data_IF_260430732992
#
_entry.id   IF_260430732992
#
_cell.length_a   1.000
_cell.length_b   1.000
_cell.length_c   1.000
_cell.angle_alpha   90.00
_cell.angle_beta   90.00
_cell.angle_gamma   90.00
#
_symmetry.space_group_name_H-M   'P 1'
#
loop_
_entity.id
_entity.type
_entity.pdbx_description
1 polymer ?
#
# COMPACT_ATOMS: atom_id res chain seq x y z
N UNK A 1 -2.67 2.81 8.85
CA UNK A 1 -3.23 0.98 7.87
C UNK A 1 -2.98 -0.23 8.52
N UNK A 2 -3.64 -1.22 8.77
CA UNK A 2 -3.11 -2.79 8.74
C UNK A 2 -2.47 -3.27 7.66
N UNK A 3 -1.82 -3.36 7.30
CA UNK A 3 -0.60 -3.90 5.92
C UNK A 3 0.10 -5.03 6.20
N UNK A 4 -0.24 -6.31 5.47
CA UNK A 4 0.88 -7.15 5.31
C UNK A 4 2.17 -7.09 5.09
N UNK A 5 3.25 -7.29 5.31
CA UNK A 5 4.92 -6.76 5.37
C UNK A 5 5.36 -5.84 5.30
N UNK A 6 4.36 -4.38 5.85
CA UNK A 6 4.36 -3.40 6.37
C UNK A 6 6.11 -2.76 6.74
N UNK A 7 6.48 -2.00 6.50
CA UNK A 7 8.37 -1.76 6.48
C UNK A 7 8.51 -0.76 7.56
N UNK A 8 7.08 -0.55 8.52
CA UNK A 8 7.45 0.37 9.70
C UNK A 8 8.27 0.12 10.81
N UNK A 9 8.87 -0.87 10.92
CA UNK A 9 9.76 -1.51 12.21
C UNK A 9 10.96 -1.48 11.38
N UNK A 10 10.99 -1.87 10.30
CA UNK A 10 12.72 -2.01 9.33
C UNK A 10 13.00 -0.47 9.07
N UNK A 11 12.16 0.07 8.79
CA UNK A 11 12.60 1.80 8.16
C UNK A 11 13.64 2.02 8.83
N UNK A 12 14.22 2.31 10.35
CA UNK A 12 15.59 2.60 10.53
C UNK A 12 16.95 1.73 9.61
N UNK A 13 16.25 0.39 9.84
CA UNK A 13 17.53 -0.31 8.70
C UNK A 13 17.41 -0.41 7.80
N UNK A 14 16.69 -0.36 6.39
CA UNK A 14 16.47 0.41 5.58
C UNK A 14 17.12 1.73 5.20
N UNK A 15 16.67 2.79 6.18
CA UNK A 15 17.80 4.07 5.63
C UNK A 15 18.78 3.91 6.34
N UNK A 16 19.47 3.25 6.77
CA UNK A 16 20.94 3.25 7.31
C UNK A 16 21.83 2.49 6.45
N UNK A 17 20.92 1.33 5.93
CA UNK A 17 21.84 0.51 4.64
C UNK A 17 21.75 1.56 3.55
N UNK A 18 20.62 1.69 3.14
CA UNK A 18 20.75 2.78 1.84
C UNK A 18 21.63 3.67 2.32
N UNK A 19 21.36 4.40 3.08
CA UNK A 19 22.98 5.65 2.78
C UNK A 19 24.06 5.21 3.03
N UNK A 20 24.24 3.73 3.67
CA UNK A 20 25.96 3.48 4.03
C UNK A 20 26.44 3.21 2.48
N UNK A 21 25.06 2.56 1.59
CA UNK A 21 25.78 2.56 -0.18
C UNK A 21 25.69 3.99 -0.51
N UNK A 22 24.43 4.35 -0.94
CA UNK A 22 23.96 6.11 -1.93
C UNK A 22 24.93 7.02 -1.70
N UNK A 23 25.58 7.03 0.07
CA UNK A 23 25.72 8.65 0.69
C UNK A 23 24.94 9.18 1.72
N UNK A 24 25.02 9.61 2.18
CA UNK A 24 24.03 11.14 3.20
C UNK A 24 23.40 11.74 2.02
N UNK A 25 24.06 12.52 1.16
CA UNK A 25 23.22 13.67 0.56
C UNK A 25 22.55 12.67 -0.59
N UNK A 26 21.55 13.15 -0.37
CA UNK A 26 20.20 12.51 -1.70
C UNK A 26 19.61 13.16 -2.11
N UNK A 27 19.71 14.88 -2.10
CA UNK A 27 18.93 15.72 -2.48
C UNK A 27 18.87 15.59 -3.48
N UNK A 28 20.06 15.67 -4.45
CA UNK A 28 19.68 15.26 -5.80
C UNK A 28 19.38 14.56 -6.69
N UNK A 29 19.21 13.57 -6.01
CA UNK A 29 18.59 11.99 -6.34
C UNK A 29 17.21 11.73 -6.29
N UNK A 30 16.89 10.88 -7.28
CA UNK A 30 15.52 10.33 -7.73
C UNK A 30 15.24 9.05 -7.16
N UNK A 31 13.98 8.48 -6.29
CA UNK A 31 13.99 7.88 -5.62
C UNK A 31 12.69 6.86 -5.62
N UNK A 32 13.00 5.36 -6.38
CA UNK A 32 11.74 4.56 -6.87
C UNK A 32 11.32 3.44 -5.80
N UNK A 33 9.87 3.59 -5.41
CA UNK A 33 9.32 2.82 -4.68
C UNK A 33 8.40 1.65 -5.55
N UNK A 34 8.79 1.00 -6.51
CA UNK A 34 7.95 0.32 -7.51
C UNK A 34 7.01 -0.59 -6.65
N UNK A 35 7.08 -1.27 -5.25
CA UNK A 35 6.27 -1.81 -4.99
C UNK A 35 5.81 -1.25 -3.33
N UNK A 36 4.83 0.04 -4.01
CA UNK A 36 5.04 1.42 -2.82
C UNK A 36 3.86 0.57 -1.63
N UNK A 37 3.02 -0.13 -1.63
CA UNK A 37 1.30 -0.56 -0.47
C UNK A 37 1.44 1.03 -0.08
N UNK A 38 1.41 1.04 1.46
CA UNK A 38 1.26 2.20 1.73
C UNK A 38 2.14 3.58 1.78
N UNK A 39 2.99 3.20 0.91
CA UNK A 39 3.72 4.85 0.84
C UNK A 39 5.28 4.56 2.28
N UNK A 40 5.26 3.58 2.97
CA UNK A 40 6.03 3.75 4.23
C UNK A 40 7.25 3.77 4.15
N UNK A 41 8.10 3.26 3.12
CA UNK A 41 9.85 3.86 3.08
C UNK A 41 9.75 4.75 1.70
N UNK A 42 9.06 5.09 0.71
CA UNK A 42 8.64 5.98 -0.14
C UNK A 42 8.82 7.44 0.67
N UNK A 43 7.96 7.69 1.72
CA UNK A 43 7.22 8.58 2.28
C UNK A 43 8.17 8.76 3.56
N UNK A 44 9.65 8.28 3.75
CA UNK A 44 10.27 8.10 4.44
C UNK A 44 12.01 8.78 4.39
N UNK A 45 11.74 8.84 2.63
CA UNK A 45 12.44 9.41 1.78
C UNK A 45 12.29 10.88 1.23
N UNK A 46 11.05 11.19 1.15
CA UNK A 46 10.27 11.72 0.38
C UNK A 46 10.76 13.49 0.47
N UNK A 47 11.44 13.52 1.96
CA UNK A 47 12.09 15.61 2.32
C UNK A 47 13.46 15.43 1.70
N UNK A 48 14.14 13.79 1.69
CA UNK A 48 15.45 13.92 1.57
C UNK A 48 16.19 13.97 0.17
N UNK A 49 15.06 13.84 -1.04
CA UNK A 49 15.72 13.13 -1.99
C UNK A 49 14.56 14.32 -3.22
N UNK A 50 15.36 14.47 -4.43
CA UNK A 50 15.00 15.05 -5.80
C UNK A 50 13.56 14.97 -5.38
N UNK A 51 13.42 13.50 -5.60
CA UNK A 51 12.05 13.00 -6.09
C UNK A 51 11.71 11.94 -5.88
N UNK A 52 10.29 11.28 -5.42
CA UNK A 52 10.11 10.31 -5.78
C UNK A 52 9.46 9.92 -6.56
N UNK A 53 9.23 8.95 -7.21
CA UNK A 53 8.80 7.33 -7.92
C UNK A 53 8.44 6.73 -7.31
N UNK A 54 6.67 6.81 -6.98
CA UNK A 54 5.90 5.84 -6.66
C UNK A 54 5.26 5.08 -7.03
N UNK A 55 5.07 3.37 -7.15
CA UNK A 55 3.59 2.84 -8.02
C UNK A 55 3.20 1.50 -7.25
N UNK A 56 2.27 1.57 -7.40
CA UNK A 56 1.85 0.00 -7.10
C UNK A 56 0.28 -0.73 -7.80
N UNK A 57 0.39 -1.68 -7.77
CA UNK A 57 -0.51 -2.31 -8.85
C UNK A 57 -1.89 -2.28 -8.22
N UNK A 58 -1.99 -2.08 -6.60
CA UNK A 58 -3.58 -2.21 -6.17
C UNK A 58 -3.94 -0.59 -6.20
N UNK A 59 -5.45 -0.04 -6.74
CA UNK A 59 -5.52 0.98 -6.43
C UNK A 59 -5.37 1.76 -5.28
N UNK A 60 -6.26 1.05 -3.95
CA UNK A 60 -6.25 1.68 -3.07
C UNK A 60 -5.14 2.47 -2.36
N UNK A 61 -3.88 1.57 -3.09
CA UNK A 61 -1.98 1.61 -2.46
C UNK A 61 -1.80 3.21 -3.55
N UNK A 62 -2.45 3.39 -4.78
CA UNK A 62 -2.16 3.99 -5.80
C UNK A 62 -2.49 5.57 -5.28
N UNK A 63 -4.19 5.14 -4.55
CA UNK A 63 -4.57 6.88 -3.93
C UNK A 63 -3.86 7.33 -2.78
N UNK A 64 -3.55 5.84 -1.76
CA UNK A 64 -2.94 6.32 -0.61
C UNK A 64 -1.69 7.15 -1.04
N UNK A 65 -0.65 6.71 -2.09
CA UNK A 65 0.26 7.28 -2.40
C UNK A 65 0.26 8.87 -3.52
N UNK A 66 -1.00 9.17 -4.11
CA UNK A 66 -1.36 10.02 -4.18
C UNK A 66 -1.09 11.12 -3.75
N UNK A 67 -1.50 10.92 -2.14
CA UNK A 67 -1.76 12.07 -1.30
C UNK A 67 -0.32 11.94 -0.14
N UNK A 68 0.07 11.17 -0.26
CA UNK A 68 1.47 10.82 1.53
C UNK A 68 2.35 11.44 0.18
N UNK A 69 3.19 10.92 -1.28
CA UNK A 69 3.75 11.18 -2.38
C UNK A 69 3.61 11.93 -2.73
N UNK A 70 2.49 12.47 -3.75
CA UNK A 70 2.38 13.41 -4.51
C UNK A 70 1.81 14.94 -4.11
N UNK A 71 1.09 14.88 -2.84
CA UNK A 71 0.30 16.19 -2.43
C UNK A 71 1.77 16.43 -1.42
N UNK A 72 2.34 17.66 -1.73
CA UNK A 72 3.93 17.78 -1.19
C UNK A 72 3.38 19.49 -0.51
N UNK A 73 2.09 20.30 -0.99
CA UNK A 73 1.89 21.67 -1.19
C UNK A 73 0.39 21.69 -0.16
N UNK A 74 0.46 22.74 0.50
CA UNK A 74 -0.29 23.02 1.14
C UNK A 74 -1.79 22.83 0.95
N UNK A 75 -3.02 22.22 1.32
CA UNK A 75 -4.38 22.26 0.70
C UNK A 75 -5.53 22.71 2.04
N UNK A 76 -5.04 24.47 1.57
CA UNK A 76 -6.26 25.57 1.99
C UNK A 76 -7.72 24.89 2.11
N UNK A 77 -8.14 24.78 3.21
CA UNK A 77 -9.44 24.59 4.07
C UNK A 77 -9.53 23.35 3.82
N UNK A 78 -8.66 21.91 3.59
CA UNK A 78 -8.75 20.44 3.86
C UNK A 78 -9.20 19.80 5.30
N UNK A 79 -9.23 20.98 6.09
CA UNK A 79 -9.84 20.63 7.57
C UNK A 79 -11.49 21.12 7.60
N UNK A 80 -12.35 21.74 6.97
CA UNK A 80 -13.48 22.16 6.42
C UNK A 80 -14.34 21.18 6.00
N UNK A 81 -13.33 20.66 4.81
CA UNK A 81 -14.13 19.35 4.09
C UNK A 81 -14.08 17.92 4.84
N UNK A 82 -12.96 18.16 5.80
CA UNK A 82 -13.47 17.35 6.93
C UNK A 82 -13.98 16.98 7.49
N UNK A 83 -14.42 18.24 8.20
CA UNK A 83 -15.28 18.78 9.19
C UNK A 83 -16.99 18.50 8.58
N UNK A 84 -17.29 18.97 6.98
CA UNK A 84 -18.41 19.28 6.73
C UNK A 84 -19.30 17.47 6.72
N UNK A 85 -18.05 16.40 5.53
CA UNK A 85 -18.15 14.94 5.60
C UNK A 85 -18.45 14.54 7.23
N UNK A 86 -18.00 14.60 8.01
CA UNK A 86 -17.88 13.77 8.71
C UNK A 86 -19.49 14.33 9.77
N UNK A 87 -20.16 15.50 9.22
CA UNK A 87 -21.22 16.10 9.70
C UNK A 87 -22.51 15.30 9.12
N UNK A 88 -22.28 14.82 8.12
CA UNK A 88 -23.19 13.50 6.85
C UNK A 88 -23.96 12.99 7.71
N UNK A 89 -25.30 13.43 7.19
CA UNK A 89 -26.56 13.04 7.81
C UNK A 89 -26.39 10.85 6.65
N UNK A 90 -26.10 9.87 7.50
CA UNK A 90 -25.92 8.58 6.88
C UNK A 90 -26.88 8.21 6.00
N UNK A 91 -26.32 8.00 4.56
CA UNK A 91 -26.96 7.41 3.61
C UNK A 91 -26.52 5.67 3.15
N UNK A 92 -27.86 4.72 2.96
CA UNK A 92 -27.36 3.53 1.88
C UNK A 92 -26.57 3.96 0.76
N UNK A 93 -25.77 3.10 0.94
CA UNK A 93 -24.88 2.61 -0.49
C UNK A 93 -24.38 1.13 -0.88
N UNK A 94 -23.53 1.14 -1.79
CA UNK A 94 -23.15 -0.09 -2.00
C UNK A 94 -22.27 -0.62 -0.92
N UNK A 95 -21.52 -0.19 0.08
CA UNK A 95 -20.47 -0.49 1.46
C UNK A 95 -21.78 -1.44 1.91
N UNK A 96 -22.66 -0.39 2.54
CA UNK A 96 -23.77 -1.03 3.39
C UNK A 96 -24.85 -2.02 2.92
N UNK A 97 -24.95 -2.21 1.54
CA UNK A 97 -25.68 -3.06 0.73
C UNK A 97 -25.15 -4.42 0.91
N UNK A 98 -23.53 -4.54 0.93
CA UNK A 98 -23.09 -5.72 0.47
C UNK A 98 -21.90 -6.24 1.58
N UNK A 99 -21.83 -5.34 2.56
CA UNK A 99 -20.72 -5.84 3.59
C UNK A 99 -21.03 -5.37 5.17
N UNK A 100 -22.19 -5.03 4.70
CA UNK A 100 -22.69 -4.62 6.58
C UNK A 100 -23.60 -5.91 6.64
N UNK A 101 -24.45 -5.99 8.22
CA UNK A 101 -25.23 -6.99 8.16
C UNK A 101 -26.14 -6.79 8.07
N UNK A 102 -26.99 -5.70 8.25
CA UNK A 102 -28.10 -5.02 8.15
C UNK A 102 -28.54 -5.04 6.31
N UNK A 103 -27.15 -4.67 4.78
CA UNK A 103 -27.41 -5.49 3.95
C UNK A 103 -27.94 -6.63 3.16
N UNK A 104 -28.12 -7.42 4.05
CA UNK A 104 -28.87 -8.76 3.90
C UNK A 104 -27.55 -9.80 3.59
N UNK A 105 -26.59 -9.71 3.12
CA UNK A 105 -25.77 -10.41 2.67
C UNK A 105 -24.98 -11.50 3.57
N UNK A 106 -25.35 -11.45 4.88
CA UNK A 106 -24.56 -11.86 5.63
C UNK A 106 -23.30 -11.44 5.92
N UNK A 107 -22.30 -10.66 5.71
CA UNK A 107 -21.30 -9.50 5.94
C UNK A 107 -21.04 -9.44 6.62
N UNK A 108 -20.27 -9.03 7.52
CA UNK A 108 -20.39 -8.01 8.38
C UNK A 108 -18.65 -7.66 8.94
N UNK A 109 -17.95 -6.81 7.80
CA UNK A 109 -16.88 -6.43 7.53
C UNK A 109 -16.64 -4.86 8.04
N UNK A 110 -18.13 -4.48 8.36
CA UNK A 110 -18.04 -3.23 9.17
C UNK A 110 -19.88 -3.42 9.62
N UNK A 111 -19.96 -2.66 10.75
CA UNK A 111 -20.59 -1.96 11.65
C UNK A 111 -21.59 -1.49 10.64
N UNK A 112 -23.70 -1.67 10.77
CA UNK A 112 -24.10 -1.16 9.82
C UNK A 112 -23.80 0.72 9.51
N UNK A 113 -23.60 1.33 10.69
CA UNK A 113 -23.54 2.08 11.29
C UNK A 113 -22.28 2.66 10.25
N UNK A 114 -21.67 2.37 10.38
CA UNK A 114 -20.17 2.83 9.88
C UNK A 114 -20.12 2.46 8.27
N UNK A 115 -20.77 1.08 7.71
CA UNK A 115 -21.31 0.91 6.09
C UNK A 115 -21.83 1.99 5.71
N UNK A 116 -22.79 2.74 6.70
CA UNK A 116 -23.82 3.96 5.88
C UNK A 116 -22.86 5.22 5.60
N UNK A 117 -21.89 5.26 6.99
CA UNK A 117 -21.14 6.88 7.47
C UNK A 117 -19.88 6.38 5.62
N UNK A 118 -19.32 5.68 5.49
CA UNK A 118 -18.23 5.02 4.58
C UNK A 118 -19.06 5.60 3.10
N UNK A 119 -20.30 4.91 2.97
CA UNK A 119 -21.29 5.06 1.51
C UNK A 119 -21.25 6.55 1.20
N UNK A 120 -21.61 7.66 2.93
CA UNK A 120 -22.07 8.86 2.33
C UNK A 120 -20.85 9.77 2.37
N UNK A 121 -19.52 9.32 2.94
CA UNK A 121 -18.38 10.69 2.72
C UNK A 121 -18.07 10.05 0.99
N UNK A 122 -17.79 9.09 0.94
CA UNK A 122 -17.93 8.35 -0.44
C UNK A 122 -18.35 8.83 -1.61
N UNK A 123 -19.64 8.66 -1.45
CA UNK A 123 -20.64 9.46 -2.73
C UNK A 123 -20.21 11.20 -2.45
N UNK A 124 -19.94 11.51 -1.57
CA UNK A 124 -19.80 13.15 -1.19
C UNK A 124 -18.70 13.20 -2.30
N UNK A 125 -17.63 12.92 -1.67
CA UNK A 125 -16.56 13.43 -2.51
C UNK A 125 -16.44 12.91 -3.74
N UNK A 126 -17.29 11.77 -4.50
CA UNK A 126 -17.45 11.49 -5.62
C UNK A 126 -18.03 12.28 -6.60
N UNK A 127 -19.11 13.25 -5.55
CA UNK A 127 -20.00 14.11 -6.16
C UNK A 127 -19.09 15.50 -6.30
N UNK A 128 -18.15 15.77 -5.45
CA UNK A 128 -17.40 16.97 -5.50
C UNK A 128 -16.40 16.79 -6.78
N UNK A 129 -16.15 15.44 -7.01
CA UNK A 129 -14.91 15.32 -8.03
C UNK A 129 -15.87 15.54 -9.03
N UNK A 130 -17.18 14.99 -9.23
CA UNK A 130 -17.48 14.74 -10.68
C UNK A 130 -18.06 16.23 -11.00
N UNK A 131 -18.07 17.07 -10.35
CA UNK A 131 -19.02 18.37 -10.09
C UNK A 131 -18.14 19.28 -10.37
N UNK A 132 -16.04 19.20 -10.56
CA UNK A 132 -15.26 19.65 -10.69
C UNK A 132 -15.16 20.55 -9.87
N UNK A 133 -15.79 20.40 -8.12
CA UNK A 133 -15.93 21.61 -7.29
C UNK A 133 -14.70 21.33 -6.43
N UNK A 134 -13.69 20.53 -6.35
CA UNK A 134 -12.48 19.80 -5.85
C UNK A 134 -11.45 19.21 -6.91
N UNK A 135 -10.18 19.77 -6.61
CA UNK A 135 -9.08 19.48 -7.53
C UNK A 135 -8.94 18.06 -7.23
N UNK A 136 -7.74 17.44 -7.79
CA UNK A 136 -6.76 16.03 -7.35
C UNK A 136 -6.46 15.92 -6.18
N UNK A 137 -5.71 17.13 -5.89
CA UNK A 137 -4.68 17.06 -4.29
C UNK A 137 -5.85 16.62 -3.33
N UNK A 138 -7.15 17.73 -3.07
CA UNK A 138 -7.91 17.47 -2.13
C UNK A 138 -8.72 15.83 -2.58
N UNK A 139 -9.16 15.62 -3.30
CA UNK A 139 -9.60 14.62 -3.30
C UNK A 139 -9.38 13.29 -3.45
N UNK A 140 -7.72 13.54 -3.21
CA UNK A 140 -7.30 12.14 -2.63
C UNK A 140 -6.96 12.33 -1.49
N UNK A 141 -6.21 13.50 -0.89
CA UNK A 141 -6.32 14.06 0.24
C UNK A 141 -7.64 13.28 1.24
N UNK A 142 -9.07 13.48 0.65
CA UNK A 142 -9.96 13.36 1.40
C UNK A 142 -10.52 11.32 1.14
N UNK A 143 -9.97 11.36 -0.06
CA UNK A 143 -9.98 9.60 -0.23
C UNK A 143 -8.83 8.91 0.55
N UNK A 144 -8.09 9.34 0.69
CA UNK A 144 -6.83 8.66 1.54
C UNK A 144 -7.16 8.53 3.51
N UNK A 145 -8.22 9.96 3.45
CA UNK A 145 -8.43 9.93 4.83
C UNK A 145 -9.64 8.97 5.37
N UNK A 146 -10.57 8.53 4.27
CA UNK A 146 -11.88 7.41 4.33
C UNK A 146 -10.81 6.24 4.43
N UNK A 147 -9.82 5.75 3.51
CA UNK A 147 -9.35 4.58 3.78
C UNK A 147 -8.81 4.46 5.23
N UNK A 148 -7.55 4.94 5.22
CA UNK A 148 -7.07 5.46 6.97
C UNK A 148 -8.22 4.76 8.05
N UNK A 149 -9.38 5.69 7.81
CA UNK A 149 -9.96 5.98 8.96
C UNK A 149 -11.67 4.73 8.99
N UNK A 150 -11.50 3.89 7.63
CA UNK A 150 -12.51 3.00 7.47
C UNK A 150 -11.68 1.74 8.16
N UNK A 151 -10.01 1.57 8.14
CA UNK A 151 -9.45 0.35 8.65
C UNK A 151 -9.51 0.27 9.66
N UNK A 152 -9.66 1.27 10.46
CA UNK A 152 -9.54 1.42 11.89
C UNK A 152 -10.73 0.81 12.99
N UNK A 153 -11.92 1.00 11.81
CA UNK A 153 -13.26 0.42 12.53
C UNK A 153 -13.62 -0.81 11.66
N UNK A 154 -12.69 -1.59 10.46
CA UNK A 154 -12.78 -2.74 9.73
C UNK A 154 -13.09 -3.68 10.94
N UNK A 155 -14.10 -4.65 10.39
CA UNK A 155 -14.30 -6.12 11.29
C UNK A 155 -13.50 -7.27 11.00
N UNK A 156 -11.78 -6.76 10.73
CA UNK A 156 -10.97 -8.07 9.85
C UNK A 156 -9.99 -8.97 11.04
N UNK A 157 -9.50 -9.26 10.71
CA UNK A 157 -7.83 -9.60 11.64
C UNK A 157 -6.80 -9.14 10.68
N UNK A 158 -6.71 -8.20 10.51
CA UNK A 158 -5.53 -7.01 9.51
C UNK A 158 -5.83 -7.23 8.40
N UNK A 159 -6.64 -8.12 7.67
CA UNK A 159 -7.17 -8.46 5.78
C UNK A 159 -8.15 -8.47 6.01
N UNK A 160 -8.59 -7.79 4.60
CA UNK A 160 -10.02 -8.39 4.26
C UNK A 160 -10.70 -8.75 3.27
N UNK A 161 -9.54 -10.48 3.12
CA UNK A 161 -9.75 -11.78 2.77
C UNK A 161 -10.70 -12.98 3.79
N UNK A 162 -11.01 -12.05 5.31
CA UNK A 162 -11.98 -12.64 5.69
C UNK A 162 -12.65 -11.59 6.82
N UNK A 163 -13.70 -11.80 7.35
CA UNK A 163 -14.04 -11.04 8.31
C UNK A 163 -14.62 -11.55 9.46
N UNK A 164 -14.96 -10.63 10.70
CA UNK A 164 -14.94 -11.75 12.04
C UNK A 164 -16.45 -11.63 12.32
N UNK A 165 -17.24 -13.09 12.82
CA UNK A 165 -18.53 -13.56 12.73
C UNK A 165 -19.24 -12.15 14.06
N UNK A 166 -18.63 -11.91 14.67
CA UNK A 166 -18.81 -10.18 15.58
C UNK A 166 -18.25 -9.16 15.67
N UNK A 167 -18.90 -8.41 15.59
CA UNK A 167 -18.02 -6.88 15.45
C UNK A 167 -16.83 -7.24 16.83
N UNK A 168 -15.45 -6.80 16.38
CA UNK A 168 -14.87 -6.56 17.64
C UNK A 168 -14.80 -4.91 18.16
N UNK A 169 -14.19 -4.61 18.94
CA UNK A 169 -13.97 -3.46 19.73
C UNK A 169 -13.56 -2.94 18.99
N UNK A 170 -13.08 -2.25 18.63
CA UNK A 170 -12.62 -0.96 17.80
C UNK A 170 -13.34 -0.99 16.00
N UNK A 171 -14.56 -2.25 15.83
CA UNK A 171 -15.69 -2.23 14.76
C UNK A 171 -16.76 -1.40 15.59
N UNK A 172 -16.84 -1.50 16.65
CA UNK A 172 -18.24 -0.99 17.08
C UNK A 172 -17.88 0.33 17.52
N UNK A 173 -16.84 0.81 17.25
CA UNK A 173 -16.81 2.43 17.44
C UNK A 173 -17.07 2.99 16.33
N UNK A 174 -17.76 4.09 16.80
CA UNK A 174 -18.27 4.82 14.92
C UNK A 174 -17.46 5.57 14.39
N UNK A 175 -17.30 5.77 13.17
CA UNK A 175 -16.25 6.26 12.05
C UNK A 175 -16.24 7.55 12.34
N UNK A 176 -14.81 8.02 12.78
CA UNK A 176 -14.70 9.65 12.61
C UNK A 176 -13.63 9.56 11.73
N UNK A 177 -13.61 10.58 10.55
CA UNK A 177 -13.01 10.32 9.24
C UNK A 177 -11.73 11.34 10.16
N UNK A 178 -10.87 11.20 9.72
CA UNK A 178 -9.35 12.18 10.34
C UNK A 178 -8.86 12.03 9.05
N UNK A 179 -7.74 13.52 8.93
CA UNK A 179 -6.57 13.79 8.07
C UNK A 179 -5.60 12.72 7.78
N UNK A 180 -5.45 12.46 6.58
CA UNK A 180 -4.45 11.78 6.31
C UNK A 180 -3.11 12.52 5.95
N UNK A 181 -2.67 12.75 6.66
CA UNK A 181 -1.56 14.08 6.73
C UNK A 181 -0.51 13.71 6.23
N UNK A 182 0.35 14.27 5.49
CA UNK A 182 1.17 14.22 4.41
C UNK A 182 2.31 15.30 4.40
N UNK A 183 3.68 14.75 4.32
CA UNK A 183 5.00 15.98 4.46
C UNK A 183 4.66 16.94 3.31
N UNK A 184 4.93 18.11 3.87
CA UNK A 184 4.89 19.67 3.04
C UNK A 184 6.54 19.72 2.08
N UNK A 185 6.86 19.86 0.99
CA UNK A 185 8.07 20.53 0.54
C UNK A 185 8.11 20.92 -0.71
N UNK A 186 9.11 21.24 -1.86
CA UNK A 186 9.01 22.20 -2.52
C UNK A 186 9.59 21.09 -3.30
N UNK A 187 9.66 19.61 -3.53
CA UNK A 187 9.99 18.95 -4.88
C UNK A 187 8.78 18.54 -5.51
N UNK A 188 8.23 18.11 -6.69
CA UNK A 188 7.97 17.37 -7.38
C UNK A 188 7.73 15.93 -7.21
N UNK A 189 6.89 14.84 -6.98
CA UNK A 189 6.90 13.85 -6.91
C UNK A 189 6.07 13.02 -8.29
N UNK A 190 6.21 12.00 -8.62
CA UNK A 190 5.09 11.02 -9.12
C UNK A 190 4.47 9.82 -8.76
N UNK A 191 3.41 9.53 -9.00
CA UNK A 191 2.46 8.06 -8.51
C UNK A 191 1.69 7.32 -9.57
N UNK A 192 2.32 6.04 -9.51
CA UNK A 192 1.35 4.91 -11.42
C UNK A 192 0.60 4.36 -10.12
N UNK A 193 -0.14 4.18 -11.12
CA UNK A 193 -0.92 2.53 -10.86
C UNK A 193 -0.92 1.35 -11.96
N UNK A 194 0.24 0.76 -12.30
CA UNK A 194 0.77 0.49 -13.35
C UNK A 194 1.46 -1.23 -12.44
N UNK A 195 1.34 -2.16 -13.34
CA UNK A 195 2.37 -3.46 -13.18
C UNK A 195 3.88 -2.96 -13.38
N UNK A 196 4.27 -3.08 -12.54
CA UNK A 196 5.87 -2.82 -11.80
C UNK A 196 6.81 -3.39 -13.17
N UNK A 197 6.81 -4.38 -14.14
CA UNK A 197 7.56 -4.87 -14.74
C UNK A 197 6.91 -3.92 -15.93
N UNK A 198 5.73 -3.62 -16.51
CA UNK A 198 5.59 -2.50 -17.15
C UNK A 198 6.45 -1.39 -17.42
N UNK A 199 5.97 -0.58 -16.14
CA UNK A 199 6.33 0.78 -15.10
C UNK A 199 7.94 0.87 -15.48
N UNK A 200 8.81 0.37 -15.08
CA UNK A 200 10.30 -0.01 -15.13
C UNK A 200 11.15 0.40 -15.91
N UNK A 201 9.98 -0.61 -17.46
CA UNK A 201 10.81 0.03 -18.90
C UNK A 201 10.65 1.52 -19.14
N UNK A 202 9.93 2.48 -18.39
CA UNK A 202 9.23 3.88 -18.69
C UNK A 202 10.28 4.95 -17.77
N UNK A 203 10.75 4.55 -16.83
CA UNK A 203 11.12 5.29 -15.87
C UNK A 203 12.88 5.01 -15.19
N UNK A 204 13.57 5.81 -15.13
CA UNK A 204 14.40 5.73 -14.56
C UNK A 204 14.76 6.61 -13.08
N UNK A 205 16.24 6.26 -12.68
CA UNK A 205 16.39 7.68 -11.20
C UNK A 205 17.59 6.71 -10.81
N UNK A 206 18.00 7.34 -9.37
CA UNK A 206 19.52 7.08 -8.93
C UNK A 206 18.83 5.59 -8.27
N UNK A 207 17.87 5.29 -7.39
CA UNK A 207 18.12 4.20 -6.49
C UNK A 207 16.46 3.76 -6.32
N UNK A 208 16.07 2.46 -6.79
CA UNK A 208 14.99 1.70 -7.25
C UNK A 208 15.00 0.76 -5.53
N UNK A 209 13.99 0.77 -4.96
CA UNK A 209 13.63 0.30 -3.81
C UNK A 209 12.30 -0.90 -4.47
N UNK A 210 12.45 -2.26 -3.96
CA UNK A 210 12.05 -3.32 -4.32
C UNK A 210 11.06 -4.16 -3.17
N UNK A 211 10.31 -4.17 -2.76
CA UNK A 211 9.23 -4.97 -1.90
C UNK A 211 8.40 -5.50 -2.40
N UNK A 212 8.41 -6.64 -3.11
CA UNK A 212 7.38 -6.96 -3.67
C UNK A 212 6.69 -8.34 -2.81
N UNK A 213 5.39 -8.41 -3.40
CA UNK A 213 5.48 -9.68 -2.86
C UNK A 213 5.95 -11.18 -1.99
N UNK A 214 6.24 -11.39 -1.02
CA UNK A 214 7.20 -13.11 -0.36
C UNK A 214 6.33 -13.85 -0.60
N UNK A 215 4.88 -14.12 -0.30
CA UNK A 215 4.46 -14.98 -0.34
C UNK A 215 3.20 -14.97 -1.38
N UNK A 216 2.13 -16.25 -1.58
CA UNK A 216 1.43 -16.60 -2.00
C UNK A 216 -0.08 -16.03 -1.89
N UNK A 217 -0.53 -14.80 -1.15
CA UNK A 217 -1.24 -14.40 -1.34
C UNK A 217 -1.18 -13.20 -2.09
N UNK A 218 -2.85 -13.20 -2.54
CA UNK A 218 -2.59 -11.93 -3.39
C UNK A 218 -3.39 -10.69 -2.84
N UNK A 219 -2.73 -9.56 -2.75
CA UNK A 219 -3.04 -8.25 -2.26
C UNK A 219 -4.26 -8.03 -2.54
N UNK A 220 -4.95 -8.17 -3.94
CA UNK A 220 -5.97 -7.90 -4.48
C UNK A 220 -7.63 -8.24 -3.84
N UNK A 221 -7.25 -9.18 -3.26
CA UNK A 221 -8.01 -10.24 -2.59
C UNK A 221 -7.67 -9.93 -1.38
N UNK A 222 -7.20 -10.09 -0.74
CA UNK A 222 -6.61 -9.40 0.69
C UNK A 222 -7.26 -7.87 1.01
N UNK A 223 -7.35 -7.39 0.12
CA UNK A 223 -7.63 -5.92 0.43
C UNK A 223 -8.29 -5.53 -0.32
N UNK A 224 -9.09 -6.33 -1.29
CA UNK A 224 -10.33 -6.15 -1.82
C UNK A 224 -11.18 -5.11 -1.60
N UNK A 225 -11.79 -4.80 -0.40
CA UNK A 225 -12.65 -3.89 -0.05
C UNK A 225 -11.86 -2.41 0.18
N UNK A 226 -10.59 -2.38 0.21
CA UNK A 226 -10.03 -0.91 0.30
C UNK A 226 -10.14 -0.58 -1.40
N UNK A 227 -9.95 -1.48 -2.53
CA UNK A 227 -9.67 -1.13 -3.86
C UNK A 227 -11.83 -0.38 -3.83
N UNK A 228 -12.69 -1.45 -3.04
CA UNK A 228 -14.20 -1.42 -3.68
C UNK A 228 -14.46 0.18 -2.80
N UNK A 229 -14.31 0.67 -1.91
CA UNK A 229 -14.44 1.84 -1.46
C UNK A 229 -13.31 2.97 -1.86
N UNK A 230 -12.11 2.84 -2.51
CA UNK A 230 -11.28 3.42 -3.52
C UNK A 230 -12.03 3.78 -4.36
N UNK A 231 -12.37 2.78 -5.88
CA UNK A 231 -12.94 2.84 -7.21
C UNK A 231 -14.20 3.15 -6.97
N UNK A 232 -15.17 2.31 -6.00
CA UNK A 232 -16.30 3.39 -5.52
C UNK A 232 -17.41 3.18 -7.21
N UNK A 233 -16.98 2.14 -7.81
CA UNK A 233 -17.83 1.14 -9.12
C UNK A 233 -18.60 0.05 -8.82
N UNK A 234 -19.45 0.02 -9.77
CA UNK A 234 -20.99 -1.05 -9.74
C UNK A 234 -20.24 -2.50 -9.69
N UNK A 235 -20.28 -3.33 -9.18
CA UNK A 235 -20.23 -4.24 -9.48
C UNK A 235 -20.94 -5.50 -8.49
N UNK A 236 -20.39 -7.13 -9.07
CA UNK A 236 -21.57 -8.23 -8.36
C UNK A 236 -20.40 -8.62 -7.64
N UNK A 237 -21.04 -8.39 -6.27
CA UNK A 237 -19.61 -9.09 -5.67
C UNK A 237 -19.93 -11.05 -5.17
N UNK A 238 -18.35 -11.47 -5.29
CA UNK A 238 -18.57 -12.94 -5.74
C UNK A 238 -18.37 -13.48 -4.12
N UNK A 239 -18.88 -14.69 -3.86
CA UNK A 239 -18.36 -15.72 -2.93
C UNK A 239 -19.06 -15.30 -1.60
N UNK A 240 -18.15 -16.06 -0.52
CA UNK A 240 -18.73 -15.50 0.44
C UNK A 240 -18.27 -14.04 1.87
N UNK A 241 -16.73 -13.83 0.44
CA UNK A 241 -16.11 -12.69 1.10
C UNK A 241 -16.58 -11.33 0.39
N UNK A 242 -17.27 -11.42 -0.76
CA UNK A 242 -17.79 -10.73 -1.80
C UNK A 242 -17.04 -10.31 -2.35
N UNK A 243 -15.71 -10.52 -3.21
CA UNK A 243 -14.70 -10.36 -3.54
C UNK A 243 -15.09 -9.37 -5.22
N UNK A 244 -14.27 -8.51 -5.28
CA UNK A 244 -14.37 -7.93 -6.67
C UNK A 244 -13.37 -9.01 -7.55
N UNK A 245 -13.38 -8.63 -8.95
CA UNK A 245 -12.54 -8.49 -9.97
C UNK A 245 -11.21 -7.80 -9.10
N UNK A 246 -9.96 -8.81 -9.39
CA UNK A 246 -9.12 -8.14 -8.91
C UNK A 246 -7.55 -9.02 -9.72
N UNK A 247 -6.34 -8.11 -9.96
CA UNK A 247 -5.49 -9.02 -10.68
C UNK A 247 -4.66 -9.61 -9.64
N UNK A 248 -4.36 -10.57 -10.59
CA UNK A 248 -3.07 -11.97 -9.38
C UNK A 248 -1.36 -11.68 -10.36
N UNK A 249 -1.17 -10.59 -9.33
CA UNK A 249 0.41 -10.69 -9.54
C UNK A 249 1.02 -12.01 -9.36
N UNK A 250 2.14 -11.72 -10.60
CA UNK A 250 3.17 -12.64 -11.01
C UNK A 250 4.09 -12.90 -10.00
N UNK A 251 4.22 -12.12 -8.59
CA UNK A 251 5.16 -11.63 -7.76
C UNK A 251 4.79 -13.10 -6.50
N UNK A 252 3.37 -12.69 -6.44
CA UNK A 252 2.58 -13.92 -5.84
C UNK A 252 2.77 -15.62 -6.38
N UNK A 253 3.36 -16.28 -7.65
CA UNK A 253 3.43 -17.26 -7.99
C UNK A 253 4.63 -17.72 -7.91
N UNK A 254 4.85 -18.97 -7.39
CA UNK A 254 6.24 -19.74 -7.36
C UNK A 254 7.17 -19.59 -8.29
N UNK A 255 5.75 -20.33 -9.27
CA UNK A 255 6.83 -20.31 -11.02
C UNK A 255 6.85 -19.52 -11.73
N UNK A 256 6.03 -17.96 -11.00
CA UNK A 256 6.47 -16.99 -12.51
C UNK A 256 7.56 -15.99 -11.58
N UNK A 257 7.71 -16.08 -10.24
CA UNK A 257 8.56 -14.88 -9.69
C UNK A 257 9.57 -15.08 -9.52
N UNK A 258 10.88 -15.60 -10.11
CA UNK A 258 12.03 -15.32 -10.08
C UNK A 258 11.95 -15.13 -11.72
N UNK A 259 11.51 -15.49 -12.98
CA UNK A 259 11.27 -14.84 -14.07
C UNK A 259 10.89 -13.39 -13.92
N UNK A 260 9.87 -13.04 -13.39
CA UNK A 260 9.32 -11.62 -13.27
C UNK A 260 10.38 -11.00 -12.51
N UNK A 261 10.90 -10.99 -11.07
CA UNK A 261 11.94 -10.46 -10.62
C UNK A 261 13.37 -9.89 -12.04
N UNK A 262 13.85 -11.35 -12.79
CA UNK A 262 14.84 -11.18 -13.26
C UNK A 262 14.61 -9.84 -14.69
N UNK A 263 13.30 -10.55 -15.08
CA UNK A 263 12.92 -9.12 -16.12
C UNK A 263 12.97 -8.00 -15.86
N UNK A 264 12.17 -7.41 -14.18
CA UNK A 264 12.76 -6.23 -13.60
C UNK A 264 13.91 -5.41 -13.41
N UNK A 265 14.89 -6.26 -12.65
CA UNK A 265 16.92 -5.94 -12.60
C UNK A 265 17.20 -5.74 -14.22
N UNK A 266 16.69 -6.35 -15.35
CA UNK A 266 17.39 -6.70 -16.65
C UNK A 266 17.09 -5.13 -16.98
N UNK A 267 15.57 -4.61 -17.26
CA UNK A 267 14.66 -3.55 -17.54
C UNK A 267 15.25 -2.34 -17.02
N UNK A 268 15.74 -2.24 -15.30
CA UNK A 268 15.40 -0.95 -14.41
C UNK A 268 16.61 -0.16 -15.36
N UNK A 269 16.53 1.29 -15.29
CA UNK A 269 17.52 1.87 -15.48
C UNK A 269 17.81 2.84 -14.33
N UNK A 270 18.43 2.08 -13.08
CA UNK A 270 18.53 2.69 -11.72
C UNK A 270 20.12 2.44 -11.09
N UNK A 271 20.59 3.32 -11.08
CA UNK A 271 22.15 3.18 -10.61
C UNK A 271 22.69 1.61 -9.22
N UNK A 272 21.03 1.77 -8.02
CA UNK A 272 21.62 1.28 -6.97
C UNK A 272 19.78 0.87 -6.81
N UNK A 273 19.88 -0.66 -6.53
CA UNK A 273 18.69 -1.57 -6.70
C UNK A 273 18.75 -2.17 -5.45
N UNK A 274 18.07 -2.03 -4.33
CA UNK A 274 17.30 -2.68 -2.93
C UNK A 274 16.36 -3.48 -3.08
N UNK A 275 16.62 -4.49 -2.76
CA UNK A 275 15.28 -5.65 -2.65
C UNK A 275 15.24 -6.15 -1.27
N UNK A 276 14.30 -5.71 -0.55
CA UNK A 276 13.79 -6.22 0.84
C UNK A 276 13.56 -7.55 0.71
N UNK A 277 13.32 -8.21 1.16
CA UNK A 277 13.07 -9.62 1.12
C UNK A 277 13.31 -10.60 1.96
N UNK A 278 12.56 -11.52 3.35
CA UNK A 278 12.04 -11.87 3.98
C UNK A 278 12.84 -13.34 4.29
N UNK A 279 13.21 -14.45 4.79
CA UNK A 279 14.04 -15.63 4.64
C UNK A 279 12.82 -16.49 4.34
N UNK A 280 11.24 -16.39 4.28
CA UNK A 280 10.18 -17.06 4.17
C UNK A 280 9.60 -16.61 2.79
N UNK A 281 10.14 -15.92 2.01
CA UNK A 281 9.79 -15.98 0.32
C UNK A 281 9.50 -17.05 -0.42
N UNK A 282 9.30 -16.39 -2.09
CA UNK A 282 9.04 -17.43 -2.25
C UNK A 282 10.50 -17.78 -3.23
N UNK A 283 11.47 -16.97 -3.11
CA UNK A 283 12.53 -17.10 -3.98
C UNK A 283 13.60 -16.71 -2.82
N UNK A 284 14.78 -17.90 -2.95
CA UNK A 284 15.33 -18.18 -2.19
C UNK A 284 16.78 -17.16 -2.08
N UNK A 285 17.26 -16.40 -1.39
CA UNK A 285 18.57 -15.71 -1.09
C UNK A 285 19.67 -16.10 -2.02
N UNK A 286 19.77 -17.30 -2.62
CA UNK A 286 21.07 -17.95 -3.69
C UNK A 286 20.25 -17.25 -5.06
N UNK A 287 19.11 -17.66 -4.97
CA UNK A 287 18.69 -17.27 -6.96
C UNK A 287 18.77 -15.95 -6.89
N UNK A 288 18.20 -15.07 -5.76
CA UNK A 288 18.18 -13.70 -6.12
C UNK A 288 19.75 -13.00 -6.10
N UNK A 289 20.60 -13.54 -5.48
CA UNK A 289 21.73 -13.28 -5.72
C UNK A 289 22.26 -13.63 -7.07
N UNK A 290 22.42 -15.01 -7.85
CA UNK A 290 22.21 -15.52 -9.00
C UNK A 290 22.07 -14.09 -10.09
N UNK A 291 20.42 -13.67 -9.49
CA UNK A 291 19.76 -13.06 -10.83
C UNK A 291 20.95 -11.57 -10.67
N UNK A 292 20.63 -10.88 -9.42
CA UNK A 292 21.15 -9.24 -9.52
C UNK A 292 23.31 -9.42 -9.43
N UNK A 293 23.73 -10.76 -9.09
CA UNK A 293 25.16 -10.47 -9.71
C UNK A 293 25.43 -10.67 -11.02
N UNK A 294 24.13 -10.68 -11.68
CA UNK A 294 24.59 -10.74 -13.51
C UNK A 294 24.67 -9.49 -14.28
N UNK A 295 24.04 -8.43 -13.63
CA UNK A 295 23.95 -7.06 -14.15
C UNK A 295 24.30 -6.28 -13.09
N UNK A 296 25.70 -6.20 -12.07
CA UNK A 296 26.95 -5.67 -11.60
C UNK A 296 27.15 -6.16 -9.87
N UNK A 297 27.62 -5.24 -9.19
CA UNK A 297 27.85 -5.44 -7.88
C UNK A 297 27.13 -5.73 -7.05
N UNK A 298 27.14 -7.12 -6.41
CA UNK A 298 26.14 -7.62 -5.27
C UNK A 298 26.65 -7.68 -3.90
N UNK A 299 25.49 -7.40 -2.73
CA UNK A 299 25.99 -7.00 -2.01
C UNK A 299 24.68 -7.77 -0.83
N UNK A 300 24.78 -8.32 0.15
CA UNK A 300 23.92 -8.64 1.43
C UNK A 300 23.93 -7.74 2.67
N UNK A 301 22.94 -7.09 3.27
CA UNK A 301 23.17 -6.44 4.15
C UNK A 301 21.74 -7.07 5.22
N UNK A 302 21.83 -7.91 6.43
CA UNK A 302 20.80 -8.43 7.20
C UNK A 302 20.31 -8.23 8.37
N UNK A 303 19.03 -8.23 9.27
CA UNK A 303 18.43 -8.24 10.34
C UNK A 303 17.77 -8.85 10.76
N UNK A 304 17.88 -9.17 12.03
CA UNK A 304 16.43 -10.02 12.45
C UNK A 304 15.31 -9.10 13.14
N UNK A 305 13.64 -9.43 13.08
CA UNK A 305 12.89 -8.57 13.19
C UNK A 305 11.64 -9.19 13.65
N UNK A 306 10.86 -9.43 14.60
CA UNK A 306 9.48 -9.60 15.35
C UNK A 306 8.73 -10.30 13.93
N UNK A 307 8.41 -11.73 14.37
CA UNK A 307 7.41 -12.13 12.97
C UNK A 307 5.59 -11.94 12.79
N UNK A 308 5.05 -10.97 11.73
CA UNK A 308 4.01 -10.63 12.14
C UNK A 308 2.77 -11.91 12.73
N UNK A 309 2.09 -11.41 13.59
CA UNK A 309 1.37 -12.58 14.15
C UNK A 309 -0.28 -12.18 13.89
N UNK A 310 -0.59 -12.78 13.16
CA UNK A 310 -2.09 -12.54 13.03
C UNK A 310 -2.75 -13.83 13.76
N UNK A 311 -2.44 -14.65 14.10
CA UNK A 311 -3.15 -15.73 14.87
C UNK A 311 -2.39 -16.13 15.92
N UNK A 312 -2.63 -16.58 17.29
CA UNK A 312 -2.00 -16.75 18.48
C UNK A 312 -1.40 -18.35 18.62
N UNK A 313 -2.25 -19.01 17.86
CA UNK A 313 -2.33 -20.90 18.23
C UNK A 313 -1.60 -21.77 16.90
N UNK A 314 -0.48 -21.04 16.43
CA UNK A 314 0.09 -22.17 15.73
C UNK A 314 1.20 -23.02 16.35
N UNK A 315 1.68 -23.92 15.62
CA UNK A 315 2.72 -24.87 16.50
C UNK A 315 4.04 -24.40 16.10
N UNK A 316 4.40 -23.86 15.39
CA UNK A 316 5.74 -23.60 15.19
C UNK A 316 6.20 -22.43 15.85
N UNK A 317 7.03 -22.50 16.70
CA UNK A 317 7.20 -20.94 17.86
C UNK A 317 8.29 -20.14 17.23
N UNK A 318 8.60 -20.15 16.05
CA UNK A 318 9.48 -18.71 15.56
C UNK A 318 9.22 -17.57 15.89
N UNK A 319 9.35 -16.96 16.90
CA UNK A 319 9.24 -15.63 17.54
C UNK A 319 10.07 -14.85 16.13
N UNK A 320 11.02 -15.22 15.38
CA UNK A 320 11.96 -14.13 14.39
C UNK A 320 12.05 -14.63 13.12
N UNK A 321 11.95 -13.38 12.50
CA UNK A 321 11.95 -13.85 10.60
C UNK A 321 13.90 -12.53 10.54
N UNK A 322 14.10 -13.40 9.47
CA UNK A 322 15.02 -12.64 8.91
C UNK A 322 14.92 -11.68 8.04
N UNK A 323 15.04 -10.61 8.15
CA UNK A 323 15.02 -9.60 7.02
C UNK A 323 16.50 -9.60 5.84
N UNK A 324 16.27 -10.11 4.42
CA UNK A 324 17.25 -9.67 3.37
C UNK A 324 17.08 -8.44 2.80
N UNK A 325 18.17 -7.93 2.90
CA UNK A 325 18.07 -6.43 2.43
C UNK A 325 19.56 -6.59 1.31
N UNK A 326 19.11 -7.38 0.01
CA UNK A 326 19.75 -7.52 -1.07
C UNK A 326 20.35 -6.08 -1.79
N UNK A 327 21.35 -5.95 -2.12
CA UNK A 327 22.01 -4.87 -2.85
C UNK A 327 22.21 -4.53 -4.42
N UNK A 328 22.37 -4.13 -5.01
CA UNK A 328 23.18 -4.22 -6.59
C UNK A 328 22.86 -3.19 -6.96
N UNK A 329 24.51 -2.43 -7.15
CA UNK A 329 25.12 -1.50 -8.10
C UNK A 329 25.40 -2.02 -9.28
N UNK A 330 24.21 -1.47 -10.63
CA UNK A 330 23.91 -1.73 -11.28
C UNK A 330 25.23 -1.24 -12.41
N UNK A 331 25.65 -1.98 -13.33
CA UNK A 331 26.70 -1.07 -14.45
C UNK A 331 26.35 -1.06 -15.45
#
# INVERSE_FOLDING_TARGET
MNYIGSKNKLSSFLKKSIHGVVGKDLKDKTFCDIFAGTGAVARSFKTQVKGVISNDLEFYAFVLNKNYIENHKEIKGAENYINILNKLLPKEGFIYKNYCLGGGTGRQYFSDENGLKIDTIRLKIKQWKDKREIGDDLYYFLLASLLESADKVANTASVYGAYLKHLKKSAQKSLILKPAMFELNDNDHQVFNEDGNTLIKKIEGDILYLDPPYNQRQYGANYHLLNTIAKYDDFIPKGKTGLREYNRSQYCKKSEVAESFENLIKDAQFKHIFLSYNNEGLMSSKVIKNIMQKYGKYDLTTTEYQRFKADSNRFNKTNKTTEYLHILEKQ
#
